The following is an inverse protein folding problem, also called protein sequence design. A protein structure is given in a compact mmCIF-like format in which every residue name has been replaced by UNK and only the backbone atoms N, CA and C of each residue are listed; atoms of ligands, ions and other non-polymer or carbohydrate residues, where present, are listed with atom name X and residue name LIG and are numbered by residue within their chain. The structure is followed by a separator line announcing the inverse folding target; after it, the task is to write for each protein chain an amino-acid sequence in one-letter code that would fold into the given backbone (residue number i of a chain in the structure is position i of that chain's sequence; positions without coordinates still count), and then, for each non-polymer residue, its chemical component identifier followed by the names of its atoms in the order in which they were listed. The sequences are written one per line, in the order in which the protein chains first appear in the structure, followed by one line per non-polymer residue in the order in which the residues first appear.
data_IF_675239818564
#
_entry.id   IF_675239818564
#
_cell.length_a   1.000
_cell.length_b   1.000
_cell.length_c   1.000
_cell.angle_alpha   90.00
_cell.angle_beta   90.00
_cell.angle_gamma   90.00
#
_symmetry.space_group_name_H-M   'P 1'
#
loop_
_entity.id
_entity.type
_entity.pdbx_description
1 polymer ?
#
# COMPACT_ATOMS: atom_id res chain seq x y z
N UNK A 1 -6.53 25.05 -22.06
CA UNK A 1 -8.18 24.69 -21.58
C UNK A 1 -8.38 23.41 -21.89
N UNK A 2 -7.89 22.09 -22.22
CA UNK A 2 -8.23 20.64 -22.52
C UNK A 2 -7.59 20.54 -21.02
N UNK A 3 -6.56 20.65 -20.64
CA UNK A 3 -5.50 20.62 -20.16
C UNK A 3 -6.54 20.38 -17.88
N UNK A 4 -7.21 21.61 -18.02
CA UNK A 4 -8.10 22.12 -16.98
C UNK A 4 -9.70 21.22 -17.25
N UNK A 5 -10.10 20.59 -18.23
CA UNK A 5 -11.21 19.63 -18.32
C UNK A 5 -11.10 18.74 -18.09
N UNK A 6 -9.56 18.13 -18.33
CA UNK A 6 -9.64 16.89 -17.85
C UNK A 6 -9.64 16.44 -16.37
N UNK A 7 -8.63 17.95 -15.83
CA UNK A 7 -8.35 17.58 -14.32
C UNK A 7 -9.80 18.10 -13.61
N UNK A 8 -10.79 18.89 -14.09
CA UNK A 8 -11.99 19.04 -13.51
C UNK A 8 -13.19 18.36 -13.61
N UNK A 9 -12.47 17.34 -14.53
CA UNK A 9 -14.10 15.77 -14.77
C UNK A 9 -13.32 14.50 -13.85
N UNK A 10 -11.75 14.50 -13.47
CA UNK A 10 -11.52 14.12 -12.67
C UNK A 10 -11.93 14.07 -11.27
N UNK A 11 -12.19 15.38 -10.65
CA UNK A 11 -12.45 16.10 -9.48
C UNK A 11 -14.03 15.43 -9.26
N UNK A 12 -14.95 16.38 -10.68
CA UNK A 12 -16.46 16.05 -10.52
C UNK A 12 -16.45 14.62 -10.18
N UNK A 13 -16.45 13.50 -10.93
CA UNK A 13 -16.63 12.45 -10.91
C UNK A 13 -16.18 11.56 -9.56
N UNK A 14 -15.06 12.30 -8.96
CA UNK A 14 -13.93 11.49 -7.61
C UNK A 14 -15.28 11.56 -6.92
N UNK A 15 -15.66 13.29 -6.84
CA UNK A 15 -16.88 14.02 -5.61
C UNK A 15 -18.26 13.18 -5.60
N UNK A 16 -18.60 12.35 -7.07
CA UNK A 16 -19.61 12.12 -7.13
C UNK A 16 -19.74 10.85 -6.41
N UNK A 17 -18.66 10.21 -6.03
CA UNK A 17 -18.81 9.32 -5.42
C UNK A 17 -18.06 8.03 -6.51
N UNK A 18 -17.53 7.95 -7.71
CA UNK A 18 -17.18 7.19 -8.78
C UNK A 18 -16.18 6.67 -8.28
N UNK A 19 -16.35 5.11 -8.51
CA UNK A 19 -14.47 4.76 -8.22
C UNK A 19 -13.52 5.43 -9.41
N UNK A 20 -12.53 5.45 -8.80
CA UNK A 20 -10.96 6.15 -9.24
C UNK A 20 -10.90 6.00 -10.40
N UNK A 21 -10.93 4.19 -10.32
CA UNK A 21 -10.52 3.72 -12.13
C UNK A 21 -11.18 4.31 -13.19
N UNK A 22 -12.19 4.81 -12.66
CA UNK A 22 -13.49 4.91 -13.91
C UNK A 22 -13.24 6.42 -13.78
N UNK A 23 -13.13 7.14 -13.11
CA UNK A 23 -13.05 8.66 -13.08
C UNK A 23 -11.49 9.12 -13.81
N UNK A 24 -10.67 8.52 -13.34
CA UNK A 24 -9.73 9.14 -13.98
C UNK A 24 -9.61 8.42 -15.70
N UNK A 25 -10.64 7.52 -15.97
CA UNK A 25 -10.64 6.92 -17.22
C UNK A 25 -11.82 7.52 -18.39
N UNK A 26 -12.65 8.14 -17.52
CA UNK A 26 -13.53 8.47 -18.53
C UNK A 26 -12.95 10.51 -18.18
N UNK A 27 -12.10 10.65 -17.75
CA UNK A 27 -11.41 11.88 -18.26
C UNK A 27 -10.33 12.61 -18.74
N UNK A 28 -9.22 11.11 -18.73
CA UNK A 28 -8.91 11.06 -20.14
C UNK A 28 -9.69 10.88 -21.36
N UNK A 29 -10.43 10.27 -21.29
CA UNK A 29 -11.33 10.03 -22.51
C UNK A 29 -12.41 10.78 -23.08
N UNK A 30 -12.73 11.96 -22.04
CA UNK A 30 -13.41 13.18 -22.16
C UNK A 30 -11.96 14.13 -22.57
N UNK A 31 -11.20 13.94 -22.24
CA UNK A 31 -9.89 15.03 -22.75
C UNK A 31 -9.69 14.83 -24.16
N UNK A 32 -9.65 13.31 -25.24
CA UNK A 32 -9.76 12.86 -25.86
C UNK A 32 -10.72 13.12 -27.49
N UNK A 33 -12.01 13.48 -26.56
CA UNK A 33 -13.34 13.55 -27.11
C UNK A 33 -13.13 15.19 -27.41
N UNK A 34 -13.15 16.07 -26.55
CA UNK A 34 -12.54 17.85 -26.36
C UNK A 34 -11.16 17.99 -27.41
N UNK A 35 -10.84 17.27 -27.51
CA UNK A 35 -9.05 17.38 -28.59
C UNK A 35 -9.80 17.33 -29.91
N UNK A 36 -10.59 16.71 -30.80
CA UNK A 36 -11.09 16.71 -31.70
C UNK A 36 -11.70 17.42 -32.12
N UNK A 37 -12.43 18.89 -31.09
CA UNK A 37 -12.80 19.79 -31.57
C UNK A 37 -11.59 20.71 -31.23
N UNK A 38 -10.38 20.95 -30.93
CA UNK A 38 -9.64 21.66 -31.29
C UNK A 38 -8.43 21.51 -32.46
N UNK A 39 -7.73 22.49 -32.38
CA UNK A 39 -6.38 22.66 -32.72
C UNK A 39 -5.09 21.14 -32.46
N UNK A 40 -5.58 21.01 -30.95
CA UNK A 40 -4.90 19.77 -30.62
C UNK A 40 -5.11 18.86 -30.87
N UNK A 41 -5.66 17.82 -32.04
CA UNK A 41 -6.02 17.25 -32.58
C UNK A 41 -5.31 15.94 -31.60
N UNK A 42 -5.98 14.82 -31.43
CA UNK A 42 -5.26 13.88 -30.57
C UNK A 42 -6.04 12.25 -31.06
N UNK A 43 -5.38 11.26 -31.64
CA UNK A 43 -6.35 10.42 -32.07
C UNK A 43 -6.75 9.46 -31.11
N UNK A 44 -8.02 8.98 -31.19
CA UNK A 44 -8.90 8.32 -30.31
C UNK A 44 -7.97 6.38 -29.50
N UNK A 45 -8.05 6.30 -30.93
CA UNK A 45 -6.54 4.62 -30.83
C UNK A 45 -6.03 5.07 -29.61
N UNK A 46 -5.18 5.99 -29.36
CA UNK A 46 -4.22 6.44 -27.98
C UNK A 46 -5.00 5.65 -26.67
N UNK A 47 -6.12 6.13 -26.51
CA UNK A 47 -7.02 5.57 -25.82
C UNK A 47 -6.77 4.02 -25.04
N UNK A 48 -6.76 3.44 -25.88
CA UNK A 48 -6.74 1.62 -26.07
C UNK A 48 -5.21 1.66 -26.01
N UNK A 49 -4.45 2.02 -26.90
CA UNK A 49 -3.29 1.81 -26.99
C UNK A 49 -2.39 1.85 -25.57
N UNK A 50 -2.67 3.36 -24.86
CA UNK A 50 -2.13 3.63 -23.70
C UNK A 50 -2.43 2.77 -22.57
N UNK A 51 -3.95 2.19 -22.53
CA UNK A 51 -4.16 1.75 -21.38
C UNK A 51 -3.40 0.09 -21.65
N UNK A 52 -3.47 -0.54 -22.80
CA UNK A 52 -2.99 -1.82 -23.08
C UNK A 52 -1.27 -1.57 -22.20
N UNK A 53 -0.38 -0.86 -23.37
CA UNK A 53 1.09 -0.13 -23.08
C UNK A 53 1.04 -0.46 -21.31
N UNK A 54 -0.15 0.54 -20.59
CA UNK A 54 0.17 0.37 -18.96
C UNK A 54 0.10 -0.47 -18.12
N UNK A 55 -0.26 -1.25 -18.83
CA UNK A 55 -0.48 -3.41 -17.77
C UNK A 55 0.38 -4.13 -18.88
N UNK A 56 0.90 -3.77 -19.64
CA UNK A 56 2.33 -4.75 -20.43
C UNK A 56 3.71 -4.74 -19.50
N UNK A 57 3.75 -5.24 -18.61
CA UNK A 57 5.05 -4.81 -18.13
C UNK A 57 5.34 -5.69 -16.85
N UNK A 58 5.87 -6.75 -17.11
CA UNK A 58 6.57 -8.30 -16.44
C UNK A 58 6.83 -8.06 -14.47
N UNK A 59 7.38 -6.52 -14.28
CA UNK A 59 7.18 -6.15 -12.92
C UNK A 59 5.88 -6.05 -12.28
N UNK A 60 4.63 -5.63 -13.00
CA UNK A 60 3.36 -5.99 -12.75
C UNK A 60 2.77 -7.16 -12.05
N UNK A 61 3.43 -8.15 -12.57
CA UNK A 61 3.27 -9.76 -12.37
C UNK A 61 3.29 -9.85 -10.79
N UNK A 62 4.22 -9.07 -10.19
CA UNK A 62 4.15 -9.24 -8.83
C UNK A 62 3.07 -8.85 -7.85
N UNK A 63 2.29 -8.50 -8.75
CA UNK A 63 1.18 -7.63 -7.46
C UNK A 63 0.00 -8.60 -7.18
N UNK A 64 -0.73 -9.45 -8.28
CA UNK A 64 -1.12 -10.17 -8.21
C UNK A 64 -0.81 -11.39 -7.12
N UNK A 65 0.28 -11.60 -7.29
CA UNK A 65 1.12 -12.81 -6.47
C UNK A 65 1.42 -12.30 -4.76
N UNK A 66 1.80 -11.24 -4.94
CA UNK A 66 1.84 -10.91 -3.75
C UNK A 66 0.44 -10.94 -3.10
N UNK A 67 -0.48 -10.01 -3.49
CA UNK A 67 -2.06 -10.20 -3.06
C UNK A 67 -2.65 -11.80 -2.85
N UNK A 68 -2.25 -12.37 -3.87
CA UNK A 68 -2.66 -13.93 -3.66
C UNK A 68 -1.70 -14.72 -2.15
N UNK A 69 -0.65 -14.34 -2.28
CA UNK A 69 -0.20 -14.70 -1.39
C UNK A 69 -0.44 -13.75 0.20
N UNK A 70 -1.37 -13.07 0.70
CA UNK A 70 -1.50 -12.13 1.72
C UNK A 70 -2.97 -12.82 1.58
N UNK A 71 -3.78 -12.98 0.60
CA UNK A 71 -5.03 -13.97 1.06
C UNK A 71 -4.63 -15.48 1.58
N UNK A 72 -3.94 -15.60 1.01
CA UNK A 72 -3.49 -17.19 1.95
C UNK A 72 -3.08 -17.38 3.17
N UNK A 73 -2.46 -16.18 3.57
CA UNK A 73 -1.91 -15.70 5.09
C UNK A 73 -3.23 -16.00 5.75
N UNK A 74 -4.14 -14.59 4.97
CA UNK A 74 -5.56 -14.67 5.91
C UNK A 74 -5.94 -15.92 6.27
N UNK A 75 -6.59 -16.58 5.39
CA UNK A 75 -7.12 -17.79 5.44
C UNK A 75 -6.39 -19.47 6.44
N UNK A 76 -5.41 -18.91 6.15
CA UNK A 76 -4.27 -19.80 6.81
C UNK A 76 -4.33 -20.10 8.35
N UNK A 77 -4.74 -18.35 8.49
CA UNK A 77 -5.16 -18.02 10.23
C UNK A 77 -3.08 -17.82 10.40
N UNK A 78 -2.42 -16.86 9.22
CA UNK A 78 -1.13 -16.26 9.91
C UNK A 78 -1.19 -15.41 10.94
N UNK A 79 -2.32 -14.36 10.15
CA UNK A 79 -2.80 -12.86 11.22
C UNK A 79 -2.98 -13.08 12.33
N UNK A 80 -3.31 -14.59 13.25
CA UNK A 80 -3.78 -14.59 14.80
C UNK A 80 -2.78 -14.72 15.06
N UNK A 81 -1.62 -16.05 14.26
CA UNK A 81 -0.39 -15.97 14.86
C UNK A 81 0.53 -15.12 15.00
N UNK A 82 0.86 -13.96 14.61
CA UNK A 82 0.90 -12.44 14.30
C UNK A 82 0.71 -12.04 15.50
N UNK A 83 -0.68 -11.98 15.56
CA UNK A 83 -1.34 -11.22 16.70
C UNK A 83 -0.95 -11.73 17.98
N UNK A 84 -1.00 -13.11 18.05
CA UNK A 84 -0.64 -13.73 19.37
C UNK A 84 1.09 -13.72 19.84
N UNK A 85 1.70 -13.61 18.50
CA UNK A 85 3.02 -13.35 18.65
C UNK A 85 3.35 -11.85 19.26
N UNK A 86 2.99 -10.49 18.52
CA UNK A 86 2.39 -9.79 18.91
C UNK A 86 2.17 -9.45 21.16
N UNK A 87 1.56 -10.01 21.37
CA UNK A 87 0.80 -10.44 22.33
C UNK A 87 1.71 -10.30 23.13
N UNK A 88 2.24 -11.44 23.10
CA UNK A 88 3.57 -11.84 24.21
C UNK A 88 4.73 -10.76 24.16
N UNK A 89 5.29 -10.21 23.27
CA UNK A 89 6.32 -9.17 23.25
C UNK A 89 5.70 -7.54 23.65
N UNK A 90 4.56 -7.61 23.18
CA UNK A 90 4.13 -6.26 23.60
C UNK A 90 2.58 -6.13 24.77
N UNK A 91 1.97 -7.03 24.92
CA UNK A 91 0.98 -6.41 25.65
C UNK A 91 0.35 -6.45 27.06
N UNK A 92 2.05 -6.57 27.61
CA UNK A 92 1.77 -6.13 28.67
C UNK A 92 2.89 -4.50 29.30
N UNK A 93 2.83 -4.32 27.91
CA UNK A 93 2.62 -2.69 28.47
C UNK A 93 1.87 -1.70 28.05
N UNK A 94 1.83 -0.20 28.93
CA UNK A 94 0.43 0.34 28.63
C UNK A 94 -0.36 0.33 27.52
N UNK A 95 -1.52 0.04 27.15
CA UNK A 95 -2.23 -0.22 25.86
C UNK A 95 -2.46 -1.40 25.37
N UNK A 96 -1.39 -2.52 25.93
CA UNK A 96 -2.29 -3.36 26.29
C UNK A 96 -2.40 -3.81 24.72
N UNK A 97 -3.77 -4.60 24.40
CA UNK A 97 -4.11 -5.14 22.93
C UNK A 97 -3.73 -3.87 21.47
N UNK A 98 -3.87 -2.36 22.25
CA UNK A 98 -3.91 -1.42 21.38
C UNK A 98 -2.41 -1.36 20.55
N UNK A 99 -1.14 -1.55 21.28
CA UNK A 99 0.03 -1.30 20.71
C UNK A 99 0.11 -3.05 20.68
N UNK A 100 -0.44 -3.72 20.66
CA UNK A 100 -0.43 -5.24 19.98
C UNK A 100 -1.13 -5.16 18.54
N UNK A 101 -2.12 -4.61 18.56
CA UNK A 101 -2.40 -3.75 16.94
C UNK A 101 -1.66 -3.29 16.43
N UNK A 102 -0.78 -1.85 16.99
CA UNK A 102 0.04 -1.28 15.85
C UNK A 102 1.07 -2.26 15.97
N UNK A 103 2.11 -2.84 16.64
CA UNK A 103 2.84 -4.09 16.29
C UNK A 103 2.59 -5.33 15.32
N UNK A 104 1.39 -5.67 15.48
CA UNK A 104 0.77 -6.63 14.65
C UNK A 104 0.76 -5.99 12.99
N UNK A 105 -0.09 -5.19 13.15
CA UNK A 105 0.13 -4.29 12.02
C UNK A 105 1.57 -4.17 10.98
N UNK A 106 2.63 -3.47 11.95
CA UNK A 106 4.14 -3.46 11.38
C UNK A 106 4.25 -4.62 10.62
N UNK A 107 4.32 -5.75 11.99
CA UNK A 107 4.83 -6.69 11.28
C UNK A 107 3.58 -7.45 10.02
N UNK A 108 2.63 -7.54 9.95
CA UNK A 108 1.48 -7.99 8.76
C UNK A 108 2.13 -7.05 7.85
N UNK A 109 2.60 -5.98 7.74
CA UNK A 109 2.89 -5.34 6.04
C UNK A 109 3.78 -6.03 5.74
N UNK A 110 4.70 -6.68 6.83
CA UNK A 110 5.59 -7.21 5.51
C UNK A 110 5.21 -8.82 5.08
N UNK A 111 3.81 -8.25 5.01
CA UNK A 111 3.46 -9.30 4.25
C UNK A 111 2.51 -9.49 3.13
N UNK A 112 1.60 -8.42 3.73
CA UNK A 112 0.43 -7.91 2.72
C UNK A 112 1.05 -7.04 1.83
N UNK A 113 1.49 -5.98 1.99
CA UNK A 113 1.74 -4.47 1.39
C UNK A 113 0.99 -3.67 0.82
N UNK A 114 0.01 -3.96 1.79
CA UNK A 114 -2.04 -2.99 1.18
C UNK A 114 -2.74 -3.13 2.99
N UNK A 115 -2.79 -1.58 2.98
CA UNK A 115 -3.41 -1.23 4.26
C UNK A 115 -4.53 -1.44 4.36
N UNK A 116 -5.16 -1.63 3.46
CA UNK A 116 -6.73 -2.10 3.57
C UNK A 116 -7.03 -3.58 4.01
N UNK A 117 -5.92 -4.73 3.50
CA UNK A 117 -5.49 -5.91 4.08
C UNK A 117 -5.00 -6.42 5.35
N UNK A 118 -4.49 -5.36 5.53
CA UNK A 118 -3.75 -5.40 6.57
C UNK A 118 -4.84 -4.83 7.91
N UNK A 119 -5.20 -3.55 8.07
CA UNK A 119 -6.45 -3.17 8.61
C UNK A 119 -7.99 -3.98 8.93
N UNK A 120 -8.18 -4.81 7.98
CA UNK A 120 -9.18 -5.55 7.98
C UNK A 120 -9.11 -7.13 8.48
N UNK A 121 -7.61 -7.13 8.62
CA UNK A 121 -7.13 -8.93 8.75
C UNK A 121 -7.02 -8.57 9.99
N UNK A 122 -6.16 -7.41 11.07
CA UNK A 122 -5.91 -7.20 12.01
C UNK A 122 -7.46 -6.49 13.12
N UNK A 123 -8.26 -6.17 12.71
CA UNK A 123 -9.22 -5.44 12.97
C UNK A 123 -10.38 -6.64 13.16
N UNK A 124 -10.94 -7.52 12.04
CA UNK A 124 -11.27 -8.71 12.63
C UNK A 124 -11.19 -9.73 13.52
N UNK A 125 -9.51 -9.86 14.13
CA UNK A 125 -9.26 -10.19 15.61
C UNK A 125 -9.07 -9.16 16.60
N UNK A 126 -8.46 -8.31 16.64
CA UNK A 126 -8.34 -7.70 17.52
C UNK A 126 -9.77 -6.41 18.10
N UNK A 127 -10.89 -5.62 17.20
CA UNK A 127 -11.75 -4.93 17.60
C UNK A 127 -12.60 -5.29 18.61
N UNK A 128 -12.61 -6.92 18.67
CA UNK A 128 -13.91 -7.29 19.58
C UNK A 128 -13.26 -8.05 20.63
N UNK A 129 -12.05 -8.23 21.07
CA UNK A 129 -11.32 -8.53 22.07
C UNK A 129 -10.73 -6.96 22.50
N UNK A 130 -10.47 -5.80 22.12
CA UNK A 130 -10.59 -4.90 22.66
C UNK A 130 -11.51 -4.14 23.80
N UNK A 131 -13.11 -4.75 22.38
CA UNK A 131 -13.84 -4.05 23.01
C UNK A 131 -14.36 -4.71 24.26
N UNK A 132 -14.04 -6.04 24.12
CA UNK A 132 -14.57 -6.98 25.84
C UNK A 132 -13.50 -6.46 26.44
N UNK A 133 -12.42 -5.84 26.36
CA UNK A 133 -11.82 -5.25 27.47
C UNK A 133 -11.69 -4.00 27.89
N UNK A 134 -12.65 -3.35 27.23
CA UNK A 134 -13.13 -1.98 27.47
C UNK A 134 -12.91 -0.88 27.15
N UNK A 135 -12.00 -1.23 25.84
CA UNK A 135 -11.60 0.19 25.20
C UNK A 135 -12.76 0.45 24.21
N UNK A 136 -12.75 1.69 24.28
CA UNK A 136 -14.15 2.65 23.17
C UNK A 136 -13.63 2.21 21.66
N UNK A 137 -14.45 1.90 20.93
CA UNK A 137 -14.60 1.19 19.65
C UNK A 137 -14.29 2.62 19.22
N UNK A 138 -14.77 3.48 18.69
CA UNK A 138 -13.90 4.25 18.17
C UNK A 138 -12.29 4.88 18.43
N UNK A 139 -11.78 4.60 19.52
CA UNK A 139 -9.97 4.26 19.71
C UNK A 139 -9.53 3.43 19.04
N UNK A 140 -10.10 1.71 19.59
CA UNK A 140 -9.76 0.70 18.95
C UNK A 140 -10.07 0.57 17.15
N UNK A 141 -10.90 1.31 16.48
CA UNK A 141 -10.69 1.17 15.09
C UNK A 141 -9.68 2.46 14.48
N UNK A 142 -9.75 3.67 15.32
CA UNK A 142 -8.60 4.39 14.74
C UNK A 142 -7.33 4.00 14.95
N UNK A 143 -6.88 3.49 15.87
CA UNK A 143 -5.37 3.19 16.10
C UNK A 143 -5.30 1.55 15.36
N UNK A 144 -6.46 0.94 15.28
CA UNK A 144 -6.00 -0.17 13.74
C UNK A 144 -5.76 0.46 12.36
N UNK A 145 -6.68 1.39 12.41
CA UNK A 145 -6.86 2.02 11.07
C UNK A 145 -5.39 2.75 10.56
N UNK A 146 -4.75 3.04 12.18
CA UNK A 146 -3.74 4.41 12.10
C UNK A 146 -2.62 3.48 11.95
N UNK A 147 -2.71 2.42 12.42
CA UNK A 147 -1.65 1.12 12.15
C UNK A 147 -0.71 0.80 10.69
N UNK A 148 -2.12 0.42 10.07
CA UNK A 148 -2.70 -0.48 8.87
C UNK A 148 -2.10 0.43 8.02
N UNK A 149 -1.73 1.76 8.18
CA UNK A 149 -0.96 3.07 7.07
C UNK A 149 0.22 2.40 6.96
N UNK A 150 1.17 1.71 7.51
CA UNK A 150 2.39 1.42 7.38
C UNK A 150 2.37 0.40 6.34
N UNK A 151 1.68 -0.54 6.12
CA UNK A 151 1.56 -1.65 4.93
C UNK A 151 2.10 -1.08 3.73
N UNK A 152 1.87 0.15 3.25
CA UNK A 152 2.39 0.28 1.78
C UNK A 152 3.85 1.42 1.81
N UNK A 153 3.97 1.32 3.11
CA UNK A 153 5.66 1.69 3.12
C UNK A 153 6.45 0.59 3.72
N UNK A 154 6.13 -0.35 4.56
CA UNK A 154 7.31 -1.25 4.74
C UNK A 154 7.22 -2.73 3.93
N UNK A 155 8.13 -2.79 3.53
CA UNK A 155 9.01 -4.13 2.62
C UNK A 155 8.68 -5.41 2.65
N UNK A 156 7.40 -5.93 2.30
CA UNK A 156 6.99 -6.13 0.49
C UNK A 156 5.79 -4.92 0.62
N UNK A 157 6.33 -4.13 -0.73
CA UNK A 157 5.50 -2.93 -0.60
C UNK A 157 4.43 -3.09 -1.85
N UNK A 158 3.44 -3.09 -2.33
CA UNK A 158 2.86 -3.33 -3.84
C UNK A 158 2.60 -1.91 -4.07
N UNK A 159 2.62 -0.97 -3.59
CA UNK A 159 2.79 0.64 -3.52
C UNK A 159 4.73 0.97 -4.31
N UNK A 160 5.09 0.35 -3.69
CA UNK A 160 6.93 0.42 -4.24
C UNK A 160 7.10 -0.44 -5.52
N UNK A 161 6.44 -1.69 -5.70
CA UNK A 161 6.30 -2.20 -6.86
C UNK A 161 6.14 -1.16 -8.01
N UNK A 162 4.43 -0.57 -7.81
CA UNK A 162 4.03 -0.23 -8.42
C UNK A 162 4.68 1.21 -9.34
N UNK A 163 5.24 1.95 -8.19
CA UNK A 163 6.37 2.79 -8.54
C UNK A 163 7.92 2.94 -9.19
N UNK A 164 8.21 1.47 -8.66
CA UNK A 164 9.52 1.04 -9.54
C UNK A 164 9.06 0.78 -11.25
N UNK A 165 7.84 0.48 -11.30
CA UNK A 165 7.25 -0.03 -12.31
C UNK A 165 7.33 1.67 -13.68
N UNK A 166 6.65 2.29 -12.86
CA UNK A 166 6.19 3.61 -13.29
C UNK A 166 7.15 4.03 -14.32
N UNK A 167 8.16 4.66 -12.70
CA UNK A 167 9.43 5.56 -13.07
C UNK A 167 10.49 5.12 -13.61
N UNK A 168 10.31 3.95 -13.61
CA UNK A 168 11.72 2.98 -14.03
C UNK A 168 13.10 2.81 -13.00
N UNK A 169 12.34 2.88 -11.88
CA UNK A 169 13.35 2.86 -11.00
C UNK A 169 13.45 1.32 -9.72
N UNK A 170 14.64 0.94 -9.70
CA UNK A 170 14.81 -0.47 -8.74
C UNK A 170 13.69 -0.64 -7.21
N UNK A 171 13.20 -1.45 -7.72
CA UNK A 171 12.56 -1.28 -6.77
C UNK A 171 12.79 -2.17 -5.23
N UNK A 172 13.64 -2.99 -5.73
CA UNK A 172 14.97 -3.03 -4.38
C UNK A 172 15.41 -1.79 -3.55
N UNK A 173 16.30 -1.03 -4.32
CA UNK A 173 16.22 0.42 -4.03
C UNK A 173 15.13 1.18 -3.11
N UNK A 174 13.75 1.20 -3.64
CA UNK A 174 12.36 1.36 -3.01
C UNK A 174 12.34 0.63 -1.71
N UNK A 175 12.20 -0.31 -1.85
CA UNK A 175 12.12 -1.48 -0.35
C UNK A 175 13.25 -0.61 0.77
N UNK A 176 14.66 -1.18 0.38
CA UNK A 176 15.30 -0.39 1.25
C UNK A 176 15.17 0.90 1.66
N UNK A 177 14.98 1.99 0.89
CA UNK A 177 14.07 3.88 1.27
C UNK A 177 13.31 3.61 1.91
N UNK A 178 11.74 2.80 1.59
CA UNK A 178 10.79 2.58 2.86
C UNK A 178 11.12 2.31 3.80
N UNK A 179 12.37 0.99 4.38
CA UNK A 179 12.89 0.56 5.67
C UNK A 179 12.89 1.67 6.98
N UNK A 180 13.65 2.93 7.13
CA UNK A 180 13.82 4.08 7.83
C UNK A 180 12.32 4.33 7.98
N UNK A 181 11.64 4.79 7.33
CA UNK A 181 10.47 5.84 7.36
C UNK A 181 9.44 4.70 8.10
N UNK A 182 9.40 3.60 7.53
CA UNK A 182 8.33 2.91 8.37
C UNK A 182 8.74 2.44 9.51
N UNK A 183 10.36 2.11 9.47
CA UNK A 183 10.30 1.99 11.56
C UNK A 183 10.04 3.05 11.88
N UNK A 184 10.58 4.29 11.51
CA UNK A 184 9.62 5.76 12.44
C UNK A 184 8.29 5.97 12.87
N UNK A 185 7.68 5.59 11.64
CA UNK A 185 6.03 5.66 11.70
C UNK A 185 5.60 4.59 12.83
N UNK A 186 6.18 2.83 12.71
CA UNK A 186 5.77 1.82 13.67
C UNK A 186 6.05 2.64 15.35
N UNK A 187 7.60 2.92 15.28
CA UNK A 187 7.92 3.69 16.64
C UNK A 187 6.82 4.65 17.06
N UNK A 188 6.51 5.95 16.31
CA UNK A 188 5.57 7.21 16.49
C UNK A 188 4.11 7.00 16.87
N UNK A 189 3.96 5.60 16.04
CA UNK A 189 2.03 5.05 16.67
C UNK A 189 2.37 4.94 17.62
N UNK A 190 3.37 3.64 18.28
CA UNK A 190 3.54 3.16 19.02
C UNK A 190 3.75 3.83 20.26
N UNK A 191 4.43 4.78 20.31
CA UNK A 191 4.51 5.98 21.48
C UNK A 191 3.37 6.51 21.52
N UNK A 192 2.27 7.10 20.62
CA UNK A 192 1.81 8.21 20.67
C UNK A 192 0.10 6.87 21.28
N UNK A 193 0.17 5.31 20.96
CA UNK A 193 -0.87 4.73 21.11
C UNK A 193 -0.35 4.99 23.14
N UNK A 194 0.64 4.32 23.18
CA UNK A 194 0.99 4.08 24.42
C UNK A 194 0.92 4.90 25.38
N UNK A 195 1.12 6.63 25.37
CA UNK A 195 0.59 7.37 26.27
C UNK A 195 -0.64 7.30 26.15
N UNK A 196 -1.64 7.62 25.28
CA UNK A 196 -3.34 7.84 25.06
C UNK A 196 -3.59 7.15 26.11
N UNK A 197 -2.80 5.28 25.41
CA UNK A 197 -3.65 4.38 26.52
C UNK A 197 -3.09 4.56 28.02
N UNK A 198 -1.84 5.30 28.15
CA UNK A 198 -1.48 5.52 29.72
C UNK A 198 -2.45 6.92 30.45
N UNK A 199 -2.81 7.57 29.48
CA UNK A 199 -3.10 8.60 30.35
C UNK A 199 -4.88 8.75 30.30
N UNK A 200 -5.34 7.34 29.55
CA UNK A 200 -6.61 6.74 29.70
C UNK A 200 -6.92 5.84 30.85
N UNK A 201 -5.62 5.23 31.03
CA UNK A 201 -6.15 4.23 32.19
C UNK A 201 -6.31 2.59 31.23
N UNK A 202 -6.12 2.43 30.35
CA UNK A 202 -6.99 1.59 29.84
C UNK A 202 -6.24 0.06 30.34
N UNK A 203 -6.23 -1.21 30.48
CA UNK A 203 -6.08 -2.51 30.80
C UNK A 203 -4.94 -3.01 29.99
N UNK A 204 -3.80 -3.46 30.97
CA UNK A 204 -2.46 -4.01 30.16
C UNK A 204 -2.86 -5.44 30.64
N UNK A 205 -2.49 -6.57 29.60
CA UNK A 205 -2.06 -7.78 29.84
C UNK A 205 -0.83 -8.48 31.12
N UNK A 206 -1.39 -9.37 31.34
CA UNK A 206 0.10 -10.25 32.20
C UNK A 206 0.92 -10.17 31.37
N UNK A 207 2.14 -10.44 31.93
CA UNK A 207 3.24 -10.45 31.17
C UNK A 207 3.17 -12.22 30.61
N UNK A 208 3.64 -12.38 29.60
CA UNK A 208 3.98 -13.69 29.25
C UNK A 208 4.97 -14.39 29.90
N UNK A 209 4.58 -15.32 30.23
CA UNK A 209 5.63 -16.61 30.78
C UNK A 209 6.72 -17.03 29.66
N UNK A 210 8.12 -17.43 30.27
CA UNK A 210 9.11 -17.71 28.82
C UNK A 210 8.63 -18.90 28.00
N UNK A 211 7.57 -20.00 28.58
CA UNK A 211 7.34 -20.60 27.74
C UNK A 211 5.89 -20.18 26.71
N UNK A 212 5.23 -19.48 27.39
CA UNK A 212 4.10 -18.34 26.59
C UNK A 212 4.97 -17.94 24.89
N UNK A 213 5.81 -17.67 25.59
CA UNK A 213 6.68 -16.89 24.39
C UNK A 213 7.48 -17.64 23.58
N UNK A 214 8.07 -19.08 24.13
CA UNK A 214 8.83 -19.79 23.14
C UNK A 214 7.84 -20.76 22.19
N UNK A 215 6.24 -20.58 22.76
CA UNK A 215 5.68 -21.29 21.89
C UNK A 215 4.87 -20.55 20.60
N UNK A 216 4.53 -19.15 21.15
CA UNK A 216 4.13 -17.96 19.96
C UNK A 216 5.29 -17.60 19.33
N UNK A 217 6.43 -17.60 19.42
CA UNK A 217 7.96 -17.59 18.34
C UNK A 217 7.97 -18.73 17.69
N UNK A 218 7.65 -20.25 18.28
CA UNK A 218 7.59 -20.97 17.62
C UNK A 218 6.56 -21.43 16.12
N UNK A 219 5.50 -20.70 16.66
CA UNK A 219 4.00 -20.71 15.77
C UNK A 219 3.98 -19.39 14.91
N UNK A 220 4.81 -18.11 15.54
CA UNK A 220 5.09 -17.06 14.38
C UNK A 220 6.02 -16.76 13.02
N UNK A 221 7.13 -17.94 13.80
CA UNK A 221 8.54 -17.52 12.75
C UNK A 221 8.58 -18.47 11.48
N UNK A 222 7.44 -19.33 11.06
CA UNK A 222 7.38 -19.50 9.88
C UNK A 222 6.37 -18.83 9.18
N UNK A 223 5.37 -17.86 9.43
CA UNK A 223 4.91 -17.17 8.96
C UNK A 223 5.85 -15.76 8.83
N UNK A 224 6.59 -15.26 9.83
CA UNK A 224 7.90 -14.55 9.42
C UNK A 224 8.97 -14.22 8.60
N UNK A 225 8.82 -15.78 7.68
CA UNK A 225 10.03 -16.28 6.74
C UNK A 225 9.62 -16.00 5.96
N UNK A 226 8.04 -15.65 5.69
CA UNK A 226 7.77 -15.45 4.12
C UNK A 226 7.91 -14.00 3.59
N UNK A 227 7.67 -12.84 4.50
CA UNK A 227 8.69 -11.49 4.18
C UNK A 227 10.10 -11.62 3.87
N UNK A 228 10.80 -12.18 4.93
CA UNK A 228 12.24 -11.98 5.26
C UNK A 228 12.55 -13.08 3.84
N UNK A 229 11.69 -14.21 3.08
CA UNK A 229 12.26 -14.13 1.55
C UNK A 229 12.50 -13.57 0.32
N UNK A 230 10.56 -12.67 0.69
CA UNK A 230 10.65 -11.50 -0.46
C UNK A 230 11.82 -10.59 -0.11
N UNK A 231 11.72 -9.95 0.91
CA UNK A 231 12.85 -9.00 0.87
C UNK A 231 14.70 -8.88 0.73
N UNK A 232 14.70 -10.56 1.13
CA UNK A 232 16.02 -10.65 0.99
C UNK A 232 16.42 -11.39 -0.02
N UNK A 233 15.47 -11.78 -0.95
CA UNK A 233 16.26 -12.05 -2.33
C UNK A 233 15.99 -11.19 -3.56
N UNK A 234 15.10 -9.68 -2.74
CA UNK A 234 15.00 -8.75 -3.57
C UNK A 234 16.35 -7.64 -3.79
N UNK A 235 16.93 -7.12 -1.80
CA UNK A 235 17.52 -6.80 -1.75
C UNK A 235 18.81 -7.02 -2.06
N UNK A 236 19.52 -8.74 -2.31
CA UNK A 236 20.48 -9.60 -2.80
C UNK A 236 20.64 -9.44 -3.63
N UNK A 237 19.03 -9.15 -4.39
CA UNK A 237 19.56 -9.54 -6.17
C UNK A 237 19.68 -11.00 -6.57
N UNK A 238 18.91 -11.50 -5.51
CA UNK A 238 19.10 -13.26 -5.79
C UNK A 238 17.68 -13.53 -6.91
N UNK A 239 16.81 -12.43 -6.42
CA UNK A 239 15.73 -12.79 -7.43
C UNK A 239 15.18 -11.13 -7.33
N UNK A 240 14.07 -11.66 -8.85
CA UNK A 240 13.08 -10.21 -9.00
C UNK A 240 11.87 -10.36 -8.15
N UNK A 241 11.29 -8.91 -8.12
CA UNK A 241 9.97 -8.80 -7.19
C UNK A 241 9.23 -9.95 -7.57
N UNK A 242 8.87 -10.02 -8.82
CA UNK A 242 7.78 -11.29 -9.15
C UNK A 242 7.99 -13.04 -9.24
N UNK A 243 9.57 -13.28 -9.17
CA UNK A 243 10.02 -14.34 -8.73
C UNK A 243 9.71 -14.28 -6.93
N UNK A 244 10.20 -13.80 -6.38
CA UNK A 244 10.23 -13.65 -4.48
C UNK A 244 8.77 -13.38 -4.49
N UNK A 245 7.62 -12.93 -5.28
CA UNK A 245 6.22 -12.92 -4.57
C UNK A 245 5.71 -14.09 -5.54
N UNK A 246 6.09 -15.16 -5.92
CA UNK A 246 5.77 -16.45 -6.84
C UNK A 246 6.47 -17.09 -5.72
N UNK A 247 7.39 -17.19 -5.12
CA UNK A 247 7.88 -18.02 -4.18
C UNK A 247 7.76 -17.84 -2.79
N UNK A 248 6.78 -16.76 -2.60
CA UNK A 248 5.90 -16.52 -1.39
C UNK A 248 4.65 -16.81 -1.01
N UNK A 249 4.07 -17.07 -2.13
CA UNK A 249 2.88 -17.92 -2.17
C UNK A 249 3.13 -19.00 -2.31
N UNK A 250 4.16 -19.64 -3.26
CA UNK A 250 4.48 -21.19 -3.01
C UNK A 250 4.61 -21.73 -1.74
N UNK A 251 5.61 -20.75 -0.83
CA UNK A 251 5.78 -21.17 0.29
C UNK A 251 4.88 -20.78 1.62
N UNK A 252 3.73 -19.75 1.43
CA UNK A 252 2.50 -19.23 2.39
C UNK A 252 1.55 -21.39 2.14
N UNK A 253 1.28 -21.67 0.68
CA UNK A 253 0.57 -22.76 0.36
C UNK A 253 0.92 -23.39 0.99
N UNK A 254 2.58 -23.79 1.17
CA UNK A 254 3.02 -25.08 1.43
C UNK A 254 2.93 -24.86 3.23
N UNK A 255 3.12 -23.99 3.56
CA UNK A 255 2.66 -24.01 5.43
C UNK A 255 1.27 -24.21 5.32
N UNK A 256 0.14 -23.92 4.36
CA UNK A 256 -1.38 -24.01 4.94
C UNK A 256 -1.04 -25.55 4.91
N UNK A 257 -0.70 -25.97 3.83
CA UNK A 257 -0.82 -27.47 3.42
C UNK A 257 -0.37 -28.64 4.20
N UNK A 258 0.86 -28.49 4.60
CA UNK A 258 1.76 -29.01 5.25
C UNK A 258 1.99 -29.02 6.62
N UNK A 259 2.36 -27.55 7.26
CA UNK A 259 3.04 -26.96 8.62
C UNK A 259 1.46 -26.91 8.92
N UNK A 260 0.42 -26.30 8.60
CA UNK A 260 -0.65 -25.98 10.24
C UNK A 260 -1.91 -26.58 9.78
N UNK A 261 -1.50 -27.52 8.33
CA UNK A 261 -3.25 -28.52 7.90
C UNK A 261 -4.08 -28.03 8.03
N UNK A 262 -4.74 -26.57 8.01
CA UNK A 262 -5.86 -26.20 8.09
C UNK A 262 -6.50 -25.47 6.58
N UNK A 263 -5.68 -25.72 5.85
CA UNK A 263 -5.86 -25.27 4.13
C UNK A 263 -6.81 -26.20 3.07
N UNK A 264 -8.00 -25.69 2.99
CA UNK A 264 -8.69 -26.68 1.85
C UNK A 264 -8.30 -26.14 0.63
N UNK A 265 -8.81 -27.25 -0.24
CA UNK A 265 -8.80 -26.68 -1.63
C UNK A 265 -9.84 -25.11 -1.97
N UNK A 266 -11.11 -25.45 -0.96
CA UNK A 266 -12.15 -24.54 -1.43
C UNK A 266 -11.33 -22.94 -0.88
N UNK A 267 -10.84 -23.18 -0.30
CA UNK A 267 -10.55 -22.18 0.24
C UNK A 267 -8.87 -21.13 -0.03
N UNK A 268 -8.37 -21.99 -1.02
CA UNK A 268 -7.60 -21.14 -1.97
C UNK A 268 -7.77 -21.20 -3.29
N UNK A 269 -9.32 -21.59 -3.81
CA UNK A 269 -10.28 -21.29 -4.41
C UNK A 269 -10.67 -19.69 -4.19
N UNK A 270 -11.04 -19.48 -3.26
CA UNK A 270 -11.51 -18.36 -2.78
C UNK A 270 -10.25 -17.39 -2.71
N UNK A 271 -9.03 -17.49 -2.22
CA UNK A 271 -8.27 -16.69 -1.87
C UNK A 271 -7.62 -16.27 -3.21
N UNK A 272 -7.81 -17.27 -4.06
CA UNK A 272 -7.53 -16.84 -5.49
C UNK A 272 -8.60 -15.85 -6.28
N UNK A 273 -9.87 -16.17 -6.18
CA UNK A 273 -10.56 -15.30 -6.25
C UNK A 273 -10.63 -13.77 -6.01
N UNK A 274 -10.85 -13.58 -4.83
CA UNK A 274 -10.20 -12.75 -3.93
C UNK A 274 -8.94 -11.41 -4.55
N UNK A 275 -7.99 -12.02 -4.82
CA UNK A 275 -6.92 -12.04 -5.26
C UNK A 275 -6.85 -11.65 -7.08
N UNK A 276 -7.74 -11.82 -7.56
CA UNK A 276 -7.98 -11.80 -8.64
C UNK A 276 -8.59 -10.41 -9.05
N UNK A 277 -10.15 -10.32 -7.96
CA UNK A 277 -10.53 -9.11 -8.00
C UNK A 277 -10.05 -7.85 -7.83
N UNK A 278 -9.44 -7.98 -6.45
CA UNK A 278 -8.05 -6.77 -6.32
C UNK A 278 -7.40 -6.76 -7.32
N UNK A 279 -6.99 -7.81 -7.52
CA UNK A 279 -5.87 -7.43 -8.88
C UNK A 279 -6.23 -6.77 -10.35
N UNK A 280 -7.63 -7.06 -10.34
CA UNK A 280 -8.43 -6.50 -11.89
C UNK A 280 -8.53 -4.88 -11.51
N UNK A 281 -9.17 -4.56 -10.14
CA UNK A 281 -9.23 -3.22 -9.89
C UNK A 281 -8.14 -2.28 -10.34
N UNK A 282 -6.91 -2.95 -9.21
CA UNK A 282 -5.57 -2.33 -9.35
C UNK A 282 -5.22 -1.89 -11.02
N UNK A 283 -5.43 -3.36 -11.28
CA UNK A 283 -4.86 -3.21 -12.86
C UNK A 283 -5.82 -2.35 -14.13
N UNK A 284 -6.91 -2.18 -13.55
CA UNK A 284 -8.01 -1.44 -14.29
C UNK A 284 -7.66 0.18 -14.24
N UNK A 285 -7.21 0.43 -12.93
CA UNK A 285 -6.64 1.88 -12.42
C UNK A 285 -5.67 2.27 -12.70
N UNK A 286 -4.20 1.42 -13.16
CA UNK A 286 -3.08 1.49 -13.73
C UNK A 286 -3.21 1.84 -15.27
N UNK A 287 -4.52 0.73 -15.74
CA UNK A 287 -4.42 1.32 -17.52
C UNK A 287 -4.86 2.67 -17.44
N UNK A 288 -5.74 3.12 -17.17
CA UNK A 288 -6.45 4.38 -16.89
C UNK A 288 -5.68 5.90 -16.66
N UNK A 289 -4.87 5.18 -15.62
CA UNK A 289 -3.78 6.22 -15.16
C UNK A 289 -2.57 6.75 -16.17
N UNK A 290 -2.53 5.63 -17.66
CA UNK A 290 -1.78 5.41 -18.05
C UNK A 290 -1.68 6.72 -19.49
N UNK A 291 -3.05 6.69 -19.68
CA UNK A 291 -3.69 7.23 -20.94
C UNK A 291 -3.79 9.05 -19.82
N UNK A 292 -3.89 8.92 -18.90
CA UNK A 292 -4.56 10.08 -18.22
C UNK A 292 -3.06 10.69 -17.47
N UNK A 293 -1.63 10.42 -17.22
CA UNK A 293 -0.47 10.52 -16.91
C UNK A 293 0.36 11.09 -18.63
N UNK A 294 0.31 10.37 -19.34
CA UNK A 294 0.93 10.36 -20.99
C UNK A 294 0.21 11.87 -21.71
N UNK A 295 -1.19 12.19 -20.99
CA UNK A 295 -2.00 13.22 -21.64
C UNK A 295 -1.34 14.90 -21.11
N UNK A 296 -1.65 14.51 -19.58
CA UNK A 296 -0.74 15.44 -18.67
C UNK A 296 0.87 15.47 -18.53
N UNK A 297 1.29 14.80 -19.35
CA UNK A 297 2.64 14.62 -19.94
C UNK A 297 2.70 15.85 -21.21
N UNK A 298 2.20 15.34 -22.06
CA UNK A 298 1.71 16.07 -23.47
C UNK A 298 1.76 17.40 -22.94
N UNK A 299 0.44 18.07 -22.57
CA UNK A 299 0.01 19.40 -21.94
C UNK A 299 1.46 19.98 -20.93
N UNK A 300 2.41 19.28 -21.01
CA UNK A 300 3.33 20.03 -20.32
C UNK A 300 3.09 20.20 -18.48
N UNK A 301 2.05 19.58 -18.19
CA UNK A 301 1.90 19.20 -16.30
C UNK A 301 2.74 19.10 -15.51
N UNK A 302 4.26 19.18 -16.00
CA UNK A 302 5.16 18.94 -14.92
C UNK A 302 6.19 20.06 -15.32
N UNK A 303 6.10 20.67 -15.84
CA UNK A 303 6.86 22.15 -16.39
C UNK A 303 5.90 22.94 -15.68
N UNK A 304 4.61 23.10 -16.25
CA UNK A 304 4.04 24.24 -15.70
C UNK A 304 3.61 24.13 -13.79
N UNK A 305 3.78 22.54 -13.45
CA UNK A 305 3.55 22.88 -11.87
C UNK A 305 5.24 23.25 -11.45
N UNK A 306 6.39 22.58 -11.85
CA UNK A 306 7.99 22.84 -11.50
C UNK A 306 7.62 24.62 -11.59
N UNK A 307 7.22 25.34 -12.68
CA UNK A 307 7.92 26.77 -12.48
C UNK A 307 7.08 27.45 -11.68
N UNK A 308 5.55 26.85 -11.46
CA UNK A 308 5.15 27.41 -10.48
C UNK A 308 5.52 26.90 -8.86
N UNK A 309 6.10 26.16 -8.95
CA UNK A 309 7.35 25.96 -7.82
C UNK A 309 8.07 26.97 -7.75
N UNK A 310 9.16 26.89 -8.85
CA UNK A 310 10.05 28.05 -8.87
C UNK A 310 9.95 29.12 -8.29
N UNK A 311 8.64 29.91 -9.00
CA UNK A 311 8.44 30.96 -8.81
C UNK A 311 7.78 31.58 -7.33
N UNK A 312 7.50 30.70 -6.50
CA UNK A 312 7.66 30.68 -5.31
C UNK A 312 8.96 30.19 -4.20
N UNK A 313 9.90 29.63 -4.61
CA UNK A 313 11.42 29.57 -3.76
C UNK A 313 12.10 28.29 -5.00
N UNK A 314 13.45 28.85 -4.66
CA UNK A 314 14.23 27.71 -5.72
C UNK A 314 14.79 27.10 -4.62
N UNK A 315 14.83 27.21 -2.85
CA UNK A 315 14.97 26.75 -2.06
C UNK A 315 14.73 24.88 -2.26
N UNK A 316 15.14 23.78 -2.50
CA UNK A 316 15.16 22.37 -2.04
C UNK A 316 14.22 21.66 -1.15
N UNK A 317 14.07 22.20 -0.15
CA UNK A 317 13.32 21.93 1.17
C UNK A 317 12.43 22.34 1.09
N UNK A 318 12.16 23.91 0.53
CA UNK A 318 10.64 24.45 0.52
C UNK A 318 10.16 23.70 -0.46
N UNK A 319 10.65 23.49 -1.89
CA UNK A 319 9.59 22.86 -2.98
C UNK A 319 9.51 21.61 -2.68
N UNK A 320 10.50 20.27 -1.58
CA UNK A 320 9.86 19.18 -1.12
C UNK A 320 8.50 19.67 -0.23
N UNK A 321 8.71 20.48 0.60
CA UNK A 321 7.37 21.04 1.51
C UNK A 321 6.20 21.11 0.71
N UNK A 322 6.09 21.98 -0.57
CA UNK A 322 4.95 22.19 -1.08
C UNK A 322 4.32 20.88 -1.67
N UNK A 323 5.45 19.60 -2.69
CA UNK A 323 5.15 18.77 -3.12
C UNK A 323 4.46 17.60 -1.36
N UNK A 324 4.84 17.65 -0.69
CA UNK A 324 4.31 17.08 0.38
C UNK A 324 2.75 17.71 1.00
N UNK A 325 2.66 19.03 1.05
CA UNK A 325 1.58 19.70 1.18
C UNK A 325 0.60 19.16 0.09
N UNK A 326 0.63 19.30 -1.29
CA UNK A 326 0.33 18.49 -2.45
C UNK A 326 -0.20 17.63 -2.48
N UNK A 327 1.06 16.40 -2.06
CA UNK A 327 0.40 15.26 -1.81
C UNK A 327 -0.81 14.86 -0.55
N UNK A 328 -0.43 15.35 0.85
CA UNK A 328 -0.96 15.33 1.80
C UNK A 328 -2.60 16.30 1.16
N UNK A 329 -3.03 17.29 0.36
CA UNK A 329 -4.20 17.69 -0.06
C UNK A 329 -5.00 16.41 -0.41
N UNK A 330 -3.98 15.85 -1.72
CA UNK A 330 -4.23 14.89 -2.57
C UNK A 330 -5.03 13.44 -1.67
N UNK A 331 -3.64 13.13 -1.32
CA UNK A 331 -4.16 11.76 0.09
C UNK A 331 -5.54 12.16 0.65
N UNK A 332 -6.08 13.45 1.03
CA UNK A 332 -7.50 13.68 1.61
C UNK A 332 -8.89 13.31 0.86
N UNK A 333 -8.39 12.65 -0.99
CA UNK A 333 -9.58 12.95 -1.54
C UNK A 333 -9.33 11.40 -2.09
N UNK A 334 -8.05 10.87 -2.60
CA UNK A 334 -8.01 9.78 -3.47
C UNK A 334 -6.89 8.82 -2.29
N UNK A 335 -6.80 7.30 -2.74
CA UNK A 335 -5.96 5.81 -1.93
C UNK A 335 -5.03 6.87 -3.00
N UNK A 336 -3.89 5.71 -2.30
CA UNK A 336 -2.21 6.04 -2.64
C UNK A 336 -2.25 5.49 -4.15
N UNK A 337 -2.66 4.32 -4.58
CA UNK A 337 -2.37 3.95 -5.49
C UNK A 337 -2.61 5.01 -7.16
N UNK A 338 -3.81 5.81 -7.12
CA UNK A 338 -4.16 6.63 -7.76
C UNK A 338 -3.52 7.55 -8.07
N UNK A 339 -3.27 8.02 -6.70
CA UNK A 339 -1.98 9.39 -6.98
C UNK A 339 -0.94 9.35 -7.55
N UNK A 340 -0.13 7.72 -7.14
CA UNK A 340 1.39 7.83 -7.45
C UNK A 340 1.49 7.39 -9.24
N UNK A 341 0.31 6.86 -9.63
CA UNK A 341 0.26 6.86 -10.68
C UNK A 341 0.15 7.88 -11.60
N UNK A 342 -0.89 8.91 -11.04
CA UNK A 342 -0.77 10.52 -11.90
C UNK A 342 0.06 11.03 -11.70
N UNK A 343 0.67 11.18 -10.40
CA UNK A 343 1.69 11.94 -10.21
C UNK A 343 2.85 12.27 -9.94
N UNK A 344 3.10 10.50 -9.55
CA UNK A 344 4.82 9.85 -9.88
C UNK A 344 5.32 10.39 -11.34
N UNK A 345 5.16 9.74 -12.22
CA UNK A 345 5.54 10.67 -13.08
C UNK A 345 5.65 12.16 -13.90
N UNK A 346 4.88 12.87 -13.13
CA UNK A 346 4.88 14.31 -13.30
C UNK A 346 6.01 14.76 -12.39
N UNK A 347 5.90 14.58 -10.89
CA UNK A 347 6.48 15.30 -10.01
C UNK A 347 7.94 14.52 -9.87
N UNK A 348 8.32 13.14 -10.79
CA UNK A 348 9.48 12.89 -10.95
C UNK A 348 10.50 13.40 -11.50
N UNK A 349 9.81 13.96 -12.56
CA UNK A 349 11.33 14.92 -13.45
C UNK A 349 11.53 16.08 -12.88
N UNK A 350 10.99 16.40 -11.92
CA UNK A 350 10.92 17.66 -11.09
C UNK A 350 12.21 17.10 -9.99
N UNK A 351 11.22 16.17 -9.22
CA UNK A 351 12.29 15.50 -8.12
C UNK A 351 14.17 14.81 -8.76
N UNK A 352 13.92 14.75 -10.08
CA UNK A 352 15.26 14.37 -10.84
C UNK A 352 15.78 15.99 -10.88
N UNK A 353 15.65 16.75 -11.20
CA UNK A 353 16.10 18.03 -11.22
C UNK A 353 16.91 18.65 -10.14
N UNK A 354 16.21 18.40 -9.38
CA UNK A 354 16.71 18.95 -7.69
C UNK A 354 17.42 18.10 -6.83
N UNK A 355 17.88 16.95 -7.82
CA UNK A 355 18.83 15.89 -6.70
C UNK A 355 20.08 15.33 -7.73
N UNK A 356 20.20 16.18 -9.00
CA UNK A 356 21.18 15.82 -9.79
C UNK A 356 22.49 16.92 -9.82
#
# INVERSE_FOLDING_TARGET
MLLVSMIALLFVFSLLGMEIAWAIGIAGFGYLVLAQFTDNFTPMVLFAQQMTSGVNSFVLLAIPLFIFAGELMNVTGVTRRIVGFAATLVGHINGGLANVGVTANFIMSGCSGSALADAAATGTVLLPEMKKRGFKPAFSSAVIASAATVGPIVPPSISFVLLGAIVNVSVGQLFLGGVVPGILMFVGMFVVTWWICKKRNYPVEKKATTEEKAVSFKEGIPALIAPGIIVGAIIFGVATPTESAAVAAFYVLFLGLFLYRNLSFKQIIEAASHAAIATSVIMLTVATSKIFAWLAVKENLGIILTDAMLAISSEVWVLLLMINILLLILGMIMEILPIMLIIAPVLFSTIRWLGG
#
